data_IF_623985640615
#
_entry.id   IF_623985640615
#
_cell.length_a   1.000
_cell.length_b   1.000
_cell.length_c   1.000
_cell.angle_alpha   90.00
_cell.angle_beta   90.00
_cell.angle_gamma   90.00
#
_symmetry.space_group_name_H-M   'P 1'
#
loop_
_entity.id
_entity.type
_entity.pdbx_description
1 polymer ?
#
# COMPACT_ATOMS: atom_id res chain seq x y z
N UNK A 1 -19.40 -19.13 -9.35
CA UNK A 1 -18.13 -20.30 -8.88
C UNK A 1 -17.60 -19.41 -9.61
N UNK A 2 -15.92 -18.24 -8.72
CA UNK A 2 -15.08 -17.69 -9.72
C UNK A 2 -13.78 -18.60 -9.05
N UNK A 3 -12.84 -18.83 -9.98
CA UNK A 3 -11.09 -18.68 -9.34
C UNK A 3 -10.94 -17.94 -8.93
N UNK A 4 -9.73 -17.45 -7.84
CA UNK A 4 -9.15 -16.36 -7.66
C UNK A 4 -7.98 -17.00 -7.19
N UNK A 5 -6.88 -15.90 -7.44
CA UNK A 5 -5.87 -16.33 -6.84
C UNK A 5 -5.52 -15.33 -5.59
N UNK A 6 -4.73 -15.27 -5.14
CA UNK A 6 -4.58 -14.25 -3.82
C UNK A 6 -3.21 -14.46 -4.16
N UNK A 7 -2.39 -13.27 -4.19
CA UNK A 7 -1.12 -12.64 -4.88
C UNK A 7 -0.35 -12.46 -2.82
N UNK A 8 0.31 -13.16 -2.39
CA UNK A 8 1.13 -12.87 -1.18
C UNK A 8 0.49 -13.70 -0.12
N UNK A 9 1.35 -15.08 0.96
CA UNK A 9 0.84 -15.86 1.80
C UNK A 9 0.95 -14.86 3.28
N UNK A 10 1.58 -13.46 2.92
CA UNK A 10 1.75 -12.23 4.29
C UNK A 10 0.36 -12.51 4.92
N UNK A 11 -0.05 -11.98 6.08
CA UNK A 11 -0.88 -12.13 7.08
C UNK A 11 -2.44 -12.03 6.37
N UNK A 12 -2.02 -10.53 5.55
CA UNK A 12 -3.23 -9.90 5.16
C UNK A 12 -4.06 -10.89 3.62
N UNK A 13 -3.13 -11.32 3.16
CA UNK A 13 -3.67 -12.44 2.47
C UNK A 13 -3.84 -13.46 2.50
N UNK A 14 -3.07 -14.27 3.43
CA UNK A 14 -3.93 -14.88 4.61
C UNK A 14 -5.78 -14.69 4.89
N UNK A 15 -5.69 -13.62 5.76
CA UNK A 15 -6.88 -13.33 5.81
C UNK A 15 -8.19 -13.01 4.75
N UNK A 16 -7.76 -12.76 3.94
CA UNK A 16 -8.27 -12.34 2.57
C UNK A 16 -8.79 -13.61 2.07
N UNK A 17 -7.95 -14.96 1.88
CA UNK A 17 -8.13 -15.95 1.42
C UNK A 17 -9.35 -17.11 2.27
N UNK A 18 -9.09 -16.59 3.42
CA UNK A 18 -10.16 -17.34 4.69
C UNK A 18 -11.17 -16.55 4.62
N UNK A 19 -11.54 -15.56 4.49
CA UNK A 19 -12.50 -14.58 4.40
C UNK A 19 -13.43 -15.19 2.97
N UNK A 20 -12.71 -14.89 1.51
CA UNK A 20 -13.75 -15.72 0.53
C UNK A 20 -13.88 -17.39 0.50
N UNK A 21 -12.87 -17.81 1.62
CA UNK A 21 -13.74 -19.17 1.39
C UNK A 21 -14.67 -19.46 2.52
N UNK A 22 -14.99 -18.53 3.56
CA UNK A 22 -15.91 -18.48 4.55
C UNK A 22 -17.77 -17.54 3.12
N UNK A 23 -17.37 -16.97 2.21
CA UNK A 23 -18.28 -16.85 1.73
C UNK A 23 -18.92 -17.69 0.70
N UNK A 24 -18.10 -18.62 0.23
CA UNK A 24 -18.43 -19.83 -0.11
C UNK A 24 -18.22 -19.71 -1.83
N UNK A 25 -18.47 -20.77 -2.64
CA UNK A 25 -18.49 -20.99 -3.84
C UNK A 25 -16.91 -20.34 -4.79
N UNK A 26 -16.19 -20.53 -4.27
CA UNK A 26 -14.97 -20.11 -4.96
C UNK A 26 -13.57 -21.23 -5.14
N UNK A 27 -12.87 -20.97 -5.99
CA UNK A 27 -11.54 -21.78 -5.57
C UNK A 27 -10.57 -20.84 -5.45
N UNK A 28 -10.25 -21.22 -4.70
CA UNK A 28 -9.46 -19.95 -3.91
C UNK A 28 -7.61 -20.86 -4.06
N UNK A 29 -6.56 -20.06 -4.42
CA UNK A 29 -5.31 -20.32 -4.63
C UNK A 29 -4.52 -18.99 -3.82
N UNK A 30 -3.64 -19.42 -2.73
CA UNK A 30 -3.19 -18.55 -2.20
C UNK A 30 -1.41 -19.22 -2.52
N UNK A 31 -1.07 -17.69 -3.69
CA UNK A 31 0.60 -17.71 -4.31
C UNK A 31 1.17 -17.47 -2.56
N UNK A 32 2.16 -18.00 -2.90
CA UNK A 32 3.27 -17.59 -1.77
C UNK A 32 4.76 -17.04 -2.98
N UNK A 33 5.07 -16.24 -2.36
CA UNK A 33 6.46 -16.18 -2.95
C UNK A 33 7.86 -17.14 -3.21
N UNK A 34 7.60 -18.14 -2.54
CA UNK A 34 8.43 -18.87 -2.21
C UNK A 34 7.94 -20.68 -2.06
N UNK A 35 8.84 -21.26 -2.83
CA UNK A 35 8.46 -22.87 -2.50
C UNK A 35 8.67 -23.34 -0.92
N UNK A 36 9.77 -22.83 -0.48
CA UNK A 36 9.43 -23.41 0.92
C UNK A 36 8.78 -22.59 2.12
N UNK A 37 8.01 -21.40 1.79
CA UNK A 37 6.94 -20.87 2.49
C UNK A 37 5.86 -21.56 1.98
N UNK A 38 5.57 -21.89 0.76
CA UNK A 38 4.10 -22.91 0.41
C UNK A 38 4.09 -23.82 1.10
N UNK A 39 5.49 -24.27 1.17
CA UNK A 39 5.38 -26.09 1.43
C UNK A 39 4.79 -25.98 3.12
N UNK A 40 5.81 -25.13 4.15
CA UNK A 40 5.37 -24.82 5.43
C UNK A 40 4.05 -24.56 5.46
N UNK A 41 3.38 -23.58 5.15
CA UNK A 41 2.13 -23.81 5.30
C UNK A 41 0.94 -24.78 5.09
N UNK A 42 1.37 -25.29 4.09
CA UNK A 42 0.81 -26.94 3.40
C UNK A 42 0.83 -27.55 4.46
N UNK A 43 2.26 -28.20 4.96
CA UNK A 43 2.34 -28.61 6.07
C UNK A 43 1.91 -28.64 6.99
N UNK A 44 1.92 -27.60 7.79
CA UNK A 44 1.31 -26.80 9.00
C UNK A 44 -0.53 -27.14 9.00
N UNK A 45 -0.90 -26.88 8.04
CA UNK A 45 -1.84 -26.57 7.95
C UNK A 45 -2.58 -24.93 8.28
N UNK A 46 -1.74 -23.88 8.81
CA UNK A 46 -1.68 -22.74 8.84
C UNK A 46 -0.86 -22.06 8.72
N UNK A 47 -0.42 -20.64 8.61
CA UNK A 47 0.31 -19.40 8.12
C UNK A 47 0.66 -19.69 9.63
N UNK A 48 1.79 -20.40 10.34
CA UNK A 48 2.36 -19.96 11.22
C UNK A 48 3.27 -18.62 11.54
N UNK A 49 3.59 -17.88 10.80
CA UNK A 49 4.47 -16.99 10.76
C UNK A 49 4.25 -15.69 10.33
N UNK A 50 2.92 -16.02 9.56
CA UNK A 50 2.43 -14.77 9.64
C UNK A 50 0.79 -14.02 10.29
N UNK A 51 0.47 -15.22 10.50
CA UNK A 51 -1.43 -15.73 10.81
C UNK A 51 -1.72 -16.97 11.43
N UNK A 52 -0.96 -17.01 12.77
CA UNK A 52 -1.19 -18.02 13.25
C UNK A 52 -2.18 -18.32 14.17
N UNK A 53 -2.56 -19.07 13.94
CA UNK A 53 -3.77 -19.86 15.48
C UNK A 53 -5.18 -19.86 14.30
N UNK A 54 -5.03 -19.90 13.06
CA UNK A 54 -6.09 -19.89 11.65
C UNK A 54 -5.45 -21.25 10.87
N UNK A 55 -6.31 -22.24 10.98
CA UNK A 55 -6.67 -23.55 10.03
C UNK A 55 -6.89 -22.90 8.94
N UNK A 56 -5.87 -23.41 8.10
CA UNK A 56 -6.18 -23.19 6.70
C UNK A 56 -7.06 -24.13 5.69
N UNK A 57 -8.38 -24.48 5.59
CA UNK A 57 -9.26 -25.09 5.17
C UNK A 57 -8.03 -25.82 3.31
N UNK A 58 -8.61 -27.69 3.51
CA UNK A 58 -7.93 -27.91 2.31
C UNK A 58 -8.13 -27.65 0.87
N UNK A 59 -9.56 -26.79 1.15
CA UNK A 59 -10.01 -26.31 -0.11
C UNK A 59 -9.02 -25.23 -0.77
N UNK A 60 -8.49 -24.92 0.26
CA UNK A 60 -7.19 -22.96 -0.61
C UNK A 60 -6.15 -23.99 -0.67
N UNK A 61 -6.19 -23.55 -2.42
CA UNK A 61 -4.57 -24.50 -2.54
C UNK A 61 -3.23 -23.09 -2.28
N UNK A 62 -2.37 -24.06 -1.81
CA UNK A 62 -1.38 -22.97 -1.06
C UNK A 62 -0.17 -23.54 -2.22
N UNK A 63 0.62 -22.52 -3.16
CA UNK A 63 1.41 -22.66 -4.15
C UNK A 63 2.46 -21.69 -4.54
N UNK A 64 3.46 -21.97 -4.91
CA UNK A 64 4.64 -20.79 -5.18
C UNK A 64 4.61 -20.79 -6.91
N UNK A 65 4.14 -21.89 -7.35
CA UNK A 65 3.96 -21.99 -8.75
C UNK A 65 3.14 -20.51 -9.32
N UNK A 66 3.90 -19.80 -10.30
CA UNK A 66 3.87 -18.29 -11.33
C UNK A 66 2.47 -18.90 -11.90
N UNK A 67 2.55 -20.20 -12.79
CA UNK A 67 1.14 -20.48 -13.86
C UNK A 67 -0.17 -20.45 -13.19
N UNK A 68 -0.16 -21.39 -11.88
CA UNK A 68 -1.15 -21.03 -11.23
C UNK A 68 -2.18 -19.51 -11.32
N UNK A 69 -1.76 -18.23 -11.89
CA UNK A 69 -2.56 -17.30 -11.93
C UNK A 69 -2.76 -17.35 -13.55
N UNK A 70 -2.53 -18.44 -14.16
CA UNK A 70 -2.96 -18.33 -15.63
C UNK A 70 -4.76 -18.91 -15.85
N UNK A 71 -4.98 -19.54 -14.38
CA UNK A 71 -6.80 -20.33 -14.39
C UNK A 71 -7.23 -19.24 -14.23
N UNK A 72 -6.99 -18.02 -13.26
CA UNK A 72 -7.71 -17.17 -12.05
C UNK A 72 -8.40 -16.34 -13.15
N UNK A 73 -9.47 -16.21 -12.54
CA UNK A 73 -10.80 -15.03 -13.27
C UNK A 73 -10.36 -13.71 -12.41
N UNK A 74 -9.95 -14.00 -11.38
CA UNK A 74 -9.71 -12.62 -10.27
C UNK A 74 -8.56 -12.77 -9.37
N UNK A 75 -7.56 -11.71 -9.71
CA UNK A 75 -5.99 -11.80 -9.28
C UNK A 75 -6.44 -10.72 -7.76
N UNK A 76 -6.19 -11.15 -7.10
CA UNK A 76 -6.32 -10.35 -6.13
C UNK A 76 -4.48 -10.09 -5.26
N UNK A 77 -3.82 -8.88 -5.57
CA UNK A 77 -2.47 -8.41 -4.93
C UNK A 77 -2.68 -8.32 -3.70
N UNK A 78 -1.88 -8.52 -3.01
CA UNK A 78 -1.54 -8.37 -1.11
C UNK A 78 -0.49 -8.42 -1.10
N UNK A 79 0.80 -8.08 -2.17
CA UNK A 79 2.20 -8.28 -2.14
C UNK A 79 2.72 -6.59 -1.35
N UNK A 80 3.58 -6.36 -0.48
CA UNK A 80 4.52 -5.90 -0.31
C UNK A 80 4.55 -4.71 -1.38
N UNK A 81 4.54 -3.06 -1.14
CA UNK A 81 4.74 -2.03 -2.28
C UNK A 81 6.15 -2.38 -3.08
N UNK A 82 7.20 -2.65 -2.25
CA UNK A 82 8.68 -2.76 -2.71
C UNK A 82 8.48 -4.09 -3.68
N UNK A 83 7.75 -5.07 -3.22
CA UNK A 83 8.22 -5.76 -4.21
C UNK A 83 6.86 -6.57 -5.74
N UNK A 84 6.15 -5.30 -5.29
CA UNK A 84 5.08 -5.49 -6.40
C UNK A 84 5.48 -5.45 -7.75
N UNK A 85 6.67 -4.67 -8.48
CA UNK A 85 6.68 -4.36 -9.64
C UNK A 85 7.48 -5.88 -9.87
N UNK A 86 8.73 -6.14 -9.34
CA UNK A 86 9.54 -7.04 -9.60
C UNK A 86 8.38 -8.60 -9.98
N UNK A 87 7.15 -8.46 -8.57
CA UNK A 87 6.41 -9.68 -8.91
C UNK A 87 5.58 -9.92 -10.06
N UNK A 88 4.49 -8.48 -10.38
CA UNK A 88 3.88 -8.40 -11.57
C UNK A 88 4.72 -9.01 -12.84
N UNK A 89 6.25 -7.86 -12.96
CA UNK A 89 6.50 -8.72 -14.29
C UNK A 89 7.30 -9.53 -14.40
N UNK A 90 7.44 -10.80 -13.55
CA UNK A 90 7.85 -12.12 -13.72
C UNK A 90 5.95 -12.77 -13.56
N UNK A 91 4.94 -12.38 -13.45
CA UNK A 91 3.62 -13.28 -13.54
C UNK A 91 3.21 -12.65 -14.35
N UNK A 92 3.63 -11.35 -15.13
CA UNK A 92 2.93 -11.25 -16.83
C UNK A 92 2.62 -12.24 -17.97
N UNK A 93 3.92 -12.97 -17.93
CA UNK A 93 3.66 -14.51 -19.15
C UNK A 93 2.64 -15.44 -18.98
N UNK A 94 1.60 -14.59 -17.62
CA UNK A 94 1.00 -15.98 -17.28
C UNK A 94 -0.44 -15.11 -16.96
N UNK A 95 -0.58 -14.07 -17.39
CA UNK A 95 -1.73 -13.08 -17.12
C UNK A 95 -2.44 -12.70 -18.49
N UNK A 96 -3.70 -12.55 -18.34
CA UNK A 96 -4.21 -12.10 -19.67
C UNK A 96 -5.79 -11.31 -19.30
N UNK A 97 -5.97 -10.87 -20.81
CA UNK A 97 -7.14 -9.63 -20.83
C UNK A 97 -8.36 -10.15 -20.14
N UNK A 98 -8.77 -11.11 -19.99
CA UNK A 98 -9.79 -11.76 -19.31
C UNK A 98 -9.91 -11.57 -17.89
N UNK A 99 -8.81 -11.45 -17.13
CA UNK A 99 -8.75 -11.34 -15.61
C UNK A 99 -9.05 -9.59 -15.09
N UNK A 100 -9.37 -9.82 -13.94
CA UNK A 100 -9.95 -8.86 -13.21
C UNK A 100 -8.64 -8.71 -12.00
N UNK A 101 -8.13 -7.56 -12.16
CA UNK A 101 -6.86 -7.52 -10.83
C UNK A 101 -7.67 -6.26 -9.78
N UNK A 102 -7.92 -7.18 -8.23
CA UNK A 102 -7.71 -6.22 -7.32
C UNK A 102 -6.49 -5.93 -6.76
N UNK A 103 -6.26 -4.77 -6.30
CA UNK A 103 -4.94 -4.49 -5.12
C UNK A 103 -5.27 -3.92 -4.04
N UNK A 104 -4.93 -4.54 -3.04
CA UNK A 104 -5.17 -4.68 -1.73
C UNK A 104 -3.62 -4.09 -1.57
N UNK A 105 -2.52 -4.06 -2.27
CA UNK A 105 -1.22 -3.16 -1.77
C UNK A 105 -1.23 -1.71 -1.69
N UNK A 106 -0.80 -1.69 -0.20
CA UNK A 106 -1.05 0.02 0.12
C UNK A 106 0.44 0.53 0.18
N UNK A 107 0.47 1.90 -0.52
CA UNK A 107 1.89 2.34 -0.62
C UNK A 107 1.42 3.24 -2.27
N UNK A 108 3.46 3.50 -2.11
CA UNK A 108 3.10 4.30 -3.37
C UNK A 108 4.68 4.12 -3.74
N UNK A 109 4.80 3.64 -4.60
CA UNK A 109 5.98 3.07 -5.10
C UNK A 109 7.26 4.58 -5.51
N UNK A 110 8.99 3.97 -4.52
CA UNK A 110 9.68 4.82 -4.50
C UNK A 110 9.98 4.85 -5.93
N UNK A 111 10.84 6.21 -5.99
CA UNK A 111 11.22 6.76 -7.36
C UNK A 111 10.17 7.23 -8.49
N UNK A 112 9.11 6.66 -8.93
CA UNK A 112 8.51 6.70 -9.82
C UNK A 112 7.13 7.30 -9.79
N UNK A 113 6.81 7.64 -7.74
CA UNK A 113 5.80 7.76 -7.25
C UNK A 113 4.89 7.40 -7.75
N UNK A 114 4.11 6.29 -8.78
CA UNK A 114 3.43 5.64 -8.94
C UNK A 114 2.51 4.96 -7.74
N UNK A 115 1.19 4.85 -7.53
CA UNK A 115 0.23 4.13 -7.30
C UNK A 115 0.16 2.70 -8.04
N UNK A 116 -0.31 1.86 -6.52
CA UNK A 116 0.07 0.18 -7.22
C UNK A 116 -0.79 -0.44 -8.35
N UNK A 117 -1.87 0.74 -8.93
CA UNK A 117 -2.59 0.24 -9.95
C UNK A 117 -1.94 0.60 -11.16
N UNK A 118 -1.12 1.48 -11.26
CA UNK A 118 -0.75 2.16 -12.60
C UNK A 118 0.67 1.23 -12.45
N UNK A 119 1.51 0.89 -10.99
CA UNK A 119 2.86 -0.10 -11.04
C UNK A 119 2.29 -1.51 -12.02
N UNK A 120 1.12 -1.83 -11.67
CA UNK A 120 0.70 -3.09 -12.18
C UNK A 120 0.50 -2.82 -13.68
N UNK A 121 -0.55 -1.71 -14.21
CA UNK A 121 -0.71 -1.29 -15.23
C UNK A 121 0.50 -1.51 -16.71
N UNK A 122 1.85 -0.59 -15.87
CA UNK A 122 2.87 -0.80 -16.28
C UNK A 122 3.46 -1.82 -16.74
N UNK A 123 3.88 -2.73 -15.31
CA UNK A 123 4.46 -3.50 -15.65
C UNK A 123 3.62 -4.69 -16.57
N UNK A 124 1.95 -4.63 -16.96
CA UNK A 124 1.23 -5.37 -17.48
C UNK A 124 1.08 -4.92 -19.34
N UNK A 125 1.46 -3.56 -19.24
CA UNK A 125 1.22 -2.95 -20.23
C UNK A 125 2.99 -3.01 -21.49
N UNK A 126 3.92 -2.90 -20.94
CA UNK A 126 5.46 -3.17 -21.34
C UNK A 126 5.66 -4.03 -22.34
N UNK A 127 5.91 -3.90 -23.43
CA UNK A 127 6.13 -4.77 -24.51
C UNK A 127 8.17 -5.52 -24.07
N UNK A 128 8.23 -6.74 -24.90
CA UNK A 128 9.61 -7.14 -24.48
C UNK A 128 10.52 -6.28 -24.81
N UNK A 129 10.35 -5.08 -24.97
CA UNK A 129 11.69 -4.13 -26.05
C UNK A 129 12.75 -3.16 -24.33
N UNK A 130 12.04 -3.42 -23.11
CA UNK A 130 12.47 -2.73 -21.78
C UNK A 130 13.09 -3.84 -20.99
N UNK A 131 12.83 -5.30 -21.21
CA UNK A 131 13.69 -6.01 -20.08
C UNK A 131 15.19 -5.87 -19.89
N UNK A 132 15.41 -5.03 -20.09
CA UNK A 132 17.42 -4.94 -20.08
C UNK A 132 17.74 -4.01 -18.58
N UNK A 133 17.19 -4.25 -17.62
CA UNK A 133 17.39 -4.00 -16.76
C UNK A 133 19.04 -4.22 -16.33
N UNK A 134 19.95 -3.64 -16.30
CA UNK A 134 21.01 -3.70 -16.09
C UNK A 134 21.60 -4.21 -15.05
N UNK A 135 21.79 -5.58 -14.80
CA UNK A 135 22.63 -6.24 -13.28
C UNK A 135 23.73 -5.31 -12.84
N UNK A 136 24.13 -5.19 -11.60
CA UNK A 136 25.18 -4.20 -11.60
C UNK A 136 25.02 -2.63 -11.11
N UNK A 137 24.64 -2.16 -10.55
CA UNK A 137 25.20 -1.07 -9.35
C UNK A 137 26.52 -1.56 -8.77
N UNK A 138 28.05 -1.06 -8.56
CA UNK A 138 28.65 -2.14 -7.69
C UNK A 138 28.63 -0.74 -6.65
N UNK A 139 28.34 -1.40 -4.79
CA UNK A 139 28.26 -0.71 -3.78
C UNK A 139 29.46 0.06 -3.57
N UNK A 140 29.78 1.13 -4.28
CA UNK A 140 30.59 1.83 -3.40
C UNK A 140 31.22 2.35 -2.22
N UNK A 141 32.23 2.23 -1.81
CA UNK A 141 32.81 2.61 -0.06
C UNK A 141 32.43 3.78 -0.06
N UNK A 142 32.23 4.84 1.10
CA UNK A 142 32.18 6.35 1.51
C UNK A 142 33.23 6.73 1.45
N UNK A 143 34.53 6.30 0.99
CA UNK A 143 35.48 6.84 1.23
C UNK A 143 36.44 7.51 -0.40
N UNK A 144 35.85 8.19 -1.36
CA UNK A 144 36.52 9.12 -2.28
C UNK A 144 36.29 10.19 -2.56
N UNK A 145 36.95 11.37 -2.57
CA UNK A 145 36.36 12.61 -2.91
C UNK A 145 36.13 12.75 -4.34
N UNK A 146 35.27 13.16 -5.25
CA UNK A 146 34.79 13.65 -6.18
C UNK A 146 34.12 15.35 -6.36
N UNK A 147 34.70 15.97 -7.19
CA UNK A 147 34.55 17.20 -7.94
C UNK A 147 33.19 17.27 -8.41
N UNK A 148 32.51 18.47 -8.14
CA UNK A 148 31.12 19.25 -8.82
C UNK A 148 31.62 20.02 -9.62
N UNK A 149 31.07 19.22 -11.15
CA UNK A 149 30.83 19.98 -11.79
C UNK A 149 29.12 20.32 -12.04
N UNK A 150 28.76 21.59 -12.01
CA UNK A 150 27.65 22.25 -12.38
C UNK A 150 28.16 22.88 -14.10
N UNK A 151 26.99 22.51 -14.44
CA UNK A 151 26.70 22.79 -15.73
C UNK A 151 25.08 23.27 -15.80
N UNK A 152 25.02 24.23 -16.21
CA UNK A 152 24.03 25.64 -16.38
C UNK A 152 23.16 24.82 -17.69
N UNK A 153 21.80 24.25 -17.51
CA UNK A 153 20.86 24.13 -19.08
C UNK A 153 19.70 23.77 -18.13
N UNK A 154 18.75 24.52 -17.74
CA UNK A 154 17.47 23.75 -17.71
C UNK A 154 16.23 24.03 -19.27
N UNK A 155 16.23 22.74 -19.76
CA UNK A 155 15.13 23.21 -20.82
C UNK A 155 14.02 23.43 -20.73
N UNK A 156 13.33 24.47 -20.75
CA UNK A 156 11.87 25.12 -20.90
C UNK A 156 10.93 23.67 -21.36
N UNK A 157 10.27 23.10 -20.38
CA UNK A 157 8.88 22.15 -20.86
C UNK A 157 7.89 23.16 -21.39
N UNK A 158 8.33 23.21 -22.49
CA UNK A 158 6.75 23.66 -23.29
C UNK A 158 5.79 22.13 -22.77
N UNK A 159 4.16 23.22 -22.36
CA UNK A 159 2.74 22.43 -22.30
C UNK A 159 2.33 21.88 -23.53
N UNK A 160 2.92 20.67 -24.27
CA UNK A 160 2.45 20.20 -25.06
C UNK A 160 1.44 19.24 -24.51
N UNK A 161 0.35 18.76 -25.04
CA UNK A 161 -0.92 17.96 -24.29
C UNK A 161 0.08 17.03 -25.00
N UNK A 162 0.26 15.71 -23.93
CA UNK A 162 0.38 14.33 -23.98
C UNK A 162 -0.63 13.86 -24.35
N UNK A 163 -0.65 13.42 -26.08
CA UNK A 163 -1.50 12.68 -26.39
C UNK A 163 -1.25 11.54 -26.23
N UNK A 164 -1.61 10.58 -25.66
CA UNK A 164 -1.08 9.03 -25.61
C UNK A 164 -0.49 8.30 -27.28
N UNK A 165 0.36 7.83 -26.56
CA UNK A 165 1.00 6.79 -27.74
C UNK A 165 0.47 5.58 -28.13
N UNK A 166 0.47 5.53 -29.69
CA UNK A 166 -0.56 4.48 -30.17
C UNK A 166 0.38 3.19 -29.47
N UNK A 167 -0.86 2.78 -29.10
CA UNK A 167 -0.55 1.30 -28.36
C UNK A 167 -0.15 0.49 -29.29
N UNK A 168 0.94 -0.82 -28.56
CA UNK A 168 1.34 -1.88 -29.12
C UNK A 168 0.30 -3.39 -28.90
N UNK A 169 0.19 -4.03 -30.03
CA UNK A 169 -0.40 -5.33 -30.39
C UNK A 169 -0.41 -6.15 -29.25
N UNK A 170 0.55 -6.37 -28.31
CA UNK A 170 0.60 -6.87 -27.04
C UNK A 170 0.80 -6.19 -25.21
N UNK A 171 -0.17 -5.05 -25.82
CA UNK A 171 -0.66 -4.59 -24.41
C UNK A 171 -2.01 -5.44 -23.99
N UNK A 172 -1.77 -5.88 -22.73
CA UNK A 172 -2.74 -6.87 -21.63
C UNK A 172 -3.67 -5.25 -21.16
N UNK A 173 -4.72 -5.25 -21.65
CA UNK A 173 -5.50 -4.64 -20.89
C UNK A 173 -6.73 -5.24 -20.20
N UNK A 174 -5.97 -5.14 -18.90
CA UNK A 174 -7.49 -5.85 -17.23
C UNK A 174 -8.26 -4.48 -16.69
N UNK A 175 -9.15 -4.50 -15.90
CA UNK A 175 -9.68 -3.97 -15.25
C UNK A 175 -8.73 -4.15 -13.99
N UNK A 176 -8.34 -3.15 -13.85
CA UNK A 176 -7.31 -3.21 -12.10
C UNK A 176 -8.08 -2.27 -11.33
N UNK A 177 -8.56 -2.58 -9.96
CA UNK A 177 -8.85 -2.12 -9.18
C UNK A 177 -8.40 -2.09 -7.67
N UNK A 178 -8.48 -0.93 -6.80
CA UNK A 178 -8.21 -1.26 -5.56
C UNK A 178 -9.15 -0.94 -4.31
N UNK A 179 -8.67 -1.71 -3.38
CA UNK A 179 -9.37 -2.72 -2.30
C UNK A 179 -8.59 -1.60 -0.81
N UNK A 180 -9.29 -1.04 -0.17
CA UNK A 180 -8.70 -0.72 0.76
C UNK A 180 -9.74 0.04 2.18
N UNK A 181 -9.45 0.07 3.04
CA UNK A 181 -10.34 0.30 4.65
C UNK A 181 -10.41 -0.10 5.78
N UNK A 182 -10.60 0.06 6.90
CA UNK A 182 -10.26 -0.66 8.07
C UNK A 182 -10.51 -1.80 8.04
N UNK A 183 -9.17 -2.54 7.86
CA UNK A 183 -9.46 -4.12 8.29
C UNK A 183 -7.81 -4.74 8.45
N UNK A 184 -7.91 -5.24 9.93
CA UNK A 184 -6.58 -5.49 10.65
C UNK A 184 -6.59 -6.79 10.41
N UNK A 185 -5.76 -8.01 9.46
CA UNK A 185 -6.22 -9.16 8.77
C UNK A 185 -6.17 -10.63 10.30
N UNK A 186 -5.58 -9.96 11.74
CA UNK A 186 -5.55 -10.62 12.28
C UNK A 186 -7.62 -10.69 12.64
N UNK A 187 -8.63 -9.76 12.45
CA UNK A 187 -10.22 -9.36 13.12
C UNK A 187 -10.61 -9.88 11.45
N UNK A 188 -10.07 -9.87 10.66
CA UNK A 188 -11.07 -10.16 9.23
C UNK A 188 -10.99 -11.73 9.14
N UNK A 189 -9.64 -12.57 9.61
CA UNK A 189 -9.27 -13.86 10.03
C UNK A 189 -9.94 -14.36 11.55
N UNK A 190 -10.13 -13.30 12.26
CA UNK A 190 -11.51 -13.88 13.10
C UNK A 190 -12.90 -13.94 12.97
N UNK A 191 -12.94 -13.39 11.97
CA UNK A 191 -14.97 -13.46 11.37
C UNK A 191 -15.47 -12.14 11.79
N UNK A 192 -14.48 -11.11 12.37
CA UNK A 192 -14.88 -9.97 13.23
C UNK A 192 -15.86 -9.15 11.84
N UNK A 193 -16.77 -8.29 12.02
CA UNK A 193 -17.32 -7.52 11.02
C UNK A 193 -16.41 -6.35 10.49
N UNK A 194 -16.21 -6.61 9.38
CA UNK A 194 -15.17 -5.47 8.53
C UNK A 194 -15.84 -4.53 7.42
N UNK A 195 -16.21 -3.82 7.16
CA UNK A 195 -16.47 -3.04 5.87
C UNK A 195 -15.15 -2.30 5.61
N UNK A 196 -14.90 -2.51 4.35
CA UNK A 196 -13.82 -1.86 2.86
C UNK A 196 -14.61 -1.59 2.04
N UNK A 197 -13.52 -0.45 1.14
CA UNK A 197 -14.07 -0.16 -0.17
C UNK A 197 -13.27 -0.75 -1.37
N UNK A 198 -14.22 -1.11 -2.40
CA UNK A 198 -13.81 -1.37 -3.77
C UNK A 198 -13.76 -0.25 -4.56
N UNK A 199 -12.89 -0.26 -5.49
CA UNK A 199 -13.12 0.77 -6.32
C UNK A 199 -12.17 0.35 -8.06
N UNK A 200 -13.08 0.71 -8.72
CA UNK A 200 -12.94 0.32 -9.90
C UNK A 200 -13.32 1.57 -11.13
N UNK A 201 -12.75 1.76 -11.86
CA UNK A 201 -13.20 2.74 -12.86
C UNK A 201 -14.95 2.84 -13.53
N UNK A 202 -14.70 1.17 -14.23
CA UNK A 202 -16.28 0.48 -14.54
C UNK A 202 -16.58 0.10 -13.03
N UNK A 203 -18.14 1.07 -12.70
CA UNK A 203 -19.14 0.53 -11.79
C UNK A 203 -19.50 -0.56 -12.05
N UNK A 204 -19.72 -1.75 -12.82
CA UNK A 204 -20.05 -2.98 -12.80
C UNK A 204 -19.10 -4.17 -12.68
N UNK A 205 -17.39 -3.82 -13.06
CA UNK A 205 -16.73 -4.86 -12.42
C UNK A 205 -16.62 -4.58 -10.55
N UNK A 206 -16.76 -2.85 -10.12
CA UNK A 206 -16.99 -2.64 -8.74
C UNK A 206 -17.88 -3.83 -8.26
N UNK A 207 -19.12 -3.97 -8.98
CA UNK A 207 -20.17 -4.49 -8.24
C UNK A 207 -20.40 -5.97 -8.15
N UNK A 208 -19.64 -6.34 -9.49
CA UNK A 208 -19.55 -7.96 -9.49
C UNK A 208 -18.48 -8.36 -8.25
N UNK A 209 -17.47 -7.47 -8.17
CA UNK A 209 -16.59 -7.86 -7.10
C UNK A 209 -16.94 -7.23 -5.91
N UNK A 210 -17.71 -6.43 -4.99
CA UNK A 210 -18.63 -6.65 -3.97
C UNK A 210 -19.32 -7.68 -3.95
N UNK A 211 -20.11 -8.29 -4.80
CA UNK A 211 -21.28 -9.37 -4.65
C UNK A 211 -20.48 -10.47 -4.50
N UNK A 212 -19.16 -10.60 -4.85
CA UNK A 212 -18.36 -11.86 -5.16
C UNK A 212 -17.33 -12.39 -3.93
N UNK A 213 -17.25 -10.74 -3.43
CA UNK A 213 -16.46 -10.52 -1.48
C UNK A 213 -17.01 -10.66 -0.67
N UNK A 214 -18.27 -9.91 -0.67
CA UNK A 214 -19.02 -9.39 0.25
C UNK A 214 -19.45 -10.99 1.21
N UNK A 215 -19.67 -10.80 2.47
CA UNK A 215 -20.27 -12.18 3.31
C UNK A 215 -20.88 -11.51 4.55
N UNK A 216 -21.38 -12.38 5.54
CA UNK A 216 -21.72 -11.98 6.98
C UNK A 216 -20.88 -11.19 7.44
N UNK A 217 -19.21 -11.21 7.35
CA UNK A 217 -18.60 -10.54 8.12
C UNK A 217 -17.42 -9.95 7.47
N UNK A 218 -17.54 -9.63 6.13
CA UNK A 218 -17.22 -8.39 5.59
C UNK A 218 -18.09 -8.03 4.23
N UNK A 219 -18.00 -6.45 4.74
CA UNK A 219 -19.06 -5.97 3.81
C UNK A 219 -18.05 -4.51 2.89
N UNK A 220 -18.11 -5.16 1.65
CA UNK A 220 -17.98 -3.78 0.70
C UNK A 220 -18.86 -2.89 0.16
N UNK A 221 -18.01 -1.61 -0.13
CA UNK A 221 -18.66 -0.48 -0.51
C UNK A 221 -17.91 -0.37 -1.75
N UNK A 222 -18.67 0.21 -3.03
CA UNK A 222 -18.36 0.94 -4.13
C UNK A 222 -18.30 2.14 -4.47
N UNK A 223 -16.92 2.29 -5.39
CA UNK A 223 -16.23 3.46 -5.62
C UNK A 223 -15.96 3.62 -6.85
N UNK A 224 -16.09 4.49 -7.62
CA UNK A 224 -15.34 4.82 -8.60
C UNK A 224 -13.88 5.56 -8.77
N UNK A 225 -13.56 5.77 -7.60
CA UNK A 225 -12.58 7.21 -7.37
C UNK A 225 -11.35 5.96 -6.60
N UNK A 226 -10.53 5.20 -7.72
CA UNK A 226 -9.60 4.58 -7.32
C UNK A 226 -8.24 5.16 -6.35
N UNK A 227 -8.11 6.66 -7.33
CA UNK A 227 -7.38 7.01 -6.45
C UNK A 227 -7.18 7.74 -5.18
N UNK A 228 -8.46 8.24 -5.07
CA UNK A 228 -8.49 8.53 -3.61
C UNK A 228 -8.86 7.21 -2.58
N UNK A 229 -9.07 5.92 -3.00
CA UNK A 229 -9.07 5.01 -2.46
C UNK A 229 -7.85 4.45 -2.01
N UNK A 230 -6.87 4.19 -3.19
CA UNK A 230 -5.38 4.13 -2.78
C UNK A 230 -4.31 4.81 -2.10
N UNK A 231 -4.67 6.46 -2.80
CA UNK A 231 -4.19 7.20 -1.55
C UNK A 231 -4.49 7.56 -0.49
N UNK A 232 -5.71 6.96 0.46
CA UNK A 232 -6.31 7.25 1.22
C UNK A 232 -5.68 5.53 2.18
N UNK A 233 -5.86 4.93 1.42
CA UNK A 233 -4.75 3.74 2.02
C UNK A 233 -3.69 3.59 2.62
N UNK A 234 -2.43 4.45 1.24
CA UNK A 234 -1.21 4.43 1.26
C UNK A 234 -0.74 5.19 2.34
N UNK A 235 -0.89 6.33 2.16
CA UNK A 235 -0.64 7.96 3.06
C UNK A 235 -1.10 7.63 4.97
N UNK A 236 -2.42 7.12 5.28
CA UNK A 236 -2.64 6.92 6.15
C UNK A 236 -1.54 6.11 7.26
N UNK A 237 -0.78 5.75 6.45
CA UNK A 237 0.21 4.66 7.22
C UNK A 237 1.35 5.83 8.10
N UNK A 238 1.54 7.32 7.12
CA UNK A 238 3.05 7.83 7.55
C UNK A 238 2.45 8.50 8.68
N UNK A 239 0.89 9.05 8.84
CA UNK A 239 -0.04 9.80 9.97
C UNK A 239 0.09 8.63 10.78
N UNK A 240 -0.13 7.31 10.85
CA UNK A 240 0.17 6.61 11.90
C UNK A 240 1.16 6.26 12.74
N UNK A 241 2.05 6.64 11.46
CA UNK A 241 3.52 6.75 12.60
C UNK A 241 3.88 7.98 13.56
N UNK A 242 3.03 8.79 12.98
CA UNK A 242 3.22 10.64 13.65
C UNK A 242 2.25 10.21 14.93
N UNK A 243 1.36 9.13 14.58
CA UNK A 243 0.53 9.54 15.70
C UNK A 243 1.23 8.03 16.85
N UNK A 244 1.91 6.91 16.56
CA UNK A 244 2.77 6.58 17.78
C UNK A 244 3.51 7.66 17.40
N UNK A 245 4.65 8.27 17.46
CA UNK A 245 5.62 9.37 18.01
C UNK A 245 4.53 10.35 18.62
N UNK A 246 3.41 10.84 18.48
CA UNK A 246 2.95 11.70 19.80
C UNK A 246 2.62 10.96 20.96
N UNK A 247 2.05 9.23 20.69
CA UNK A 247 1.96 8.86 21.91
C UNK A 247 3.26 8.17 22.61
N UNK A 248 4.00 8.01 21.93
CA UNK A 248 5.59 7.76 22.76
C UNK A 248 6.45 8.96 23.65
N UNK A 249 5.98 10.26 22.91
CA UNK A 249 6.42 11.10 23.13
C UNK A 249 5.66 11.68 25.07
N UNK A 250 4.20 11.19 24.87
CA UNK A 250 3.34 11.57 26.12
C UNK A 250 2.21 12.25 26.11
N UNK A 251 2.24 12.61 24.49
CA UNK A 251 0.85 13.43 24.05
C UNK A 251 -0.42 12.78 24.54
N UNK A 252 -1.32 13.54 25.23
CA UNK A 252 -2.75 13.06 25.18
C UNK A 252 -4.00 12.94 24.07
N UNK A 253 -5.02 12.35 24.50
CA UNK A 253 -6.20 12.31 22.98
C UNK A 253 -6.58 13.67 22.38
N UNK A 254 -6.17 14.94 22.83
CA UNK A 254 -5.89 15.88 22.06
C UNK A 254 -5.29 16.14 21.08
N UNK A 255 -4.16 16.07 21.17
CA UNK A 255 -3.03 15.70 20.27
C UNK A 255 -3.81 14.63 19.37
N UNK A 256 -3.71 13.51 20.02
CA UNK A 256 -3.89 12.62 18.78
C UNK A 256 -4.78 13.00 17.72
N UNK A 257 -5.82 13.68 18.41
CA UNK A 257 -7.19 13.78 17.55
C UNK A 257 -7.28 15.03 16.15
N UNK A 258 -6.14 16.18 16.76
CA UNK A 258 -5.90 17.12 16.14
C UNK A 258 -5.11 16.51 15.12
N UNK A 259 -4.10 15.84 15.23
CA UNK A 259 -3.13 14.42 14.44
C UNK A 259 -3.43 14.31 13.23
N UNK A 260 -4.72 13.28 13.90
CA UNK A 260 -5.85 12.77 12.52
C UNK A 260 -6.40 13.74 11.67
N UNK A 261 -7.10 14.94 12.51
CA UNK A 261 -7.67 15.89 11.68
C UNK A 261 -6.68 16.35 10.73
N UNK A 262 -5.80 16.89 10.98
CA UNK A 262 -4.80 17.59 10.46
C UNK A 262 -3.98 16.81 9.47
N UNK A 263 -4.08 14.99 9.21
CA UNK A 263 -3.28 14.61 8.44
C UNK A 263 -4.14 13.93 7.51
N UNK A 264 -5.82 13.61 7.52
CA UNK A 264 -6.73 13.53 6.63
C UNK A 264 -6.83 14.81 5.77
N UNK A 265 -6.72 16.01 5.82
CA UNK A 265 -6.41 17.31 5.75
C UNK A 265 -5.09 17.13 4.76
N UNK A 266 -4.10 16.74 4.90
CA UNK A 266 -3.01 16.30 4.44
C UNK A 266 -3.02 15.62 3.16
N UNK A 267 -3.10 14.23 3.38
CA UNK A 267 -3.90 13.14 2.48
C UNK A 267 -4.98 13.54 1.76
N UNK A 268 -5.84 14.12 1.93
CA UNK A 268 -7.48 14.81 1.08
C UNK A 268 -6.83 15.86 0.22
N UNK A 269 -5.39 16.62 0.23
CA UNK A 269 -5.13 17.62 -0.86
C UNK A 269 -4.39 16.95 -1.66
N UNK A 270 -3.60 15.91 -0.81
CA UNK A 270 -2.15 15.53 -2.37
C UNK A 270 -3.69 14.50 -2.97
N UNK A 271 -4.61 13.90 -2.51
CA UNK A 271 -5.36 12.80 -3.58
C UNK A 271 -6.04 13.73 -4.34
N UNK A 272 -6.55 14.79 -3.65
CA UNK A 272 -7.52 15.64 -4.78
C UNK A 272 -6.41 16.21 -5.64
N UNK A 273 -5.33 16.37 -5.37
CA UNK A 273 -3.85 17.22 -6.51
C UNK A 273 -3.80 16.20 -7.31
N UNK A 274 -4.28 14.76 -7.12
CA UNK A 274 -3.95 13.47 -8.00
C UNK A 274 -4.66 13.23 -8.51
N UNK A 275 -6.27 13.66 -8.71
CA UNK A 275 -7.51 13.25 -9.22
C UNK A 275 -8.22 12.70 -8.12
N UNK A 276 -8.28 12.44 -7.11
CA UNK A 276 -9.04 12.21 -6.31
C UNK A 276 -10.40 12.96 -5.85
N UNK A 277 -11.26 12.09 -5.27
CA UNK A 277 -12.31 13.13 -4.50
C UNK A 277 -11.97 12.83 -3.07
N UNK A 278 -12.49 14.37 -2.80
CA UNK A 278 -12.50 14.88 -1.49
C UNK A 278 -13.45 13.79 -0.68
N UNK A 279 -14.53 13.65 -1.09
CA UNK A 279 -15.59 12.58 -0.38
C UNK A 279 -14.91 11.58 -0.26
N UNK A 280 -14.36 10.41 -0.81
CA UNK A 280 -13.72 8.72 -0.50
C UNK A 280 -12.89 9.46 0.63
N UNK A 281 -12.14 10.40 1.01
CA UNK A 281 -11.01 10.37 2.09
C UNK A 281 -11.90 10.83 3.07
N UNK A 282 -13.42 10.93 3.22
CA UNK A 282 -14.32 11.03 4.24
C UNK A 282 -15.00 9.30 4.88
N UNK A 283 -14.62 8.90 3.80
CA UNK A 283 -15.26 7.33 3.92
C UNK A 283 -14.27 6.23 4.26
N UNK A 284 -14.38 5.07 4.41
CA UNK A 284 -13.82 3.79 4.66
C UNK A 284 -12.50 3.86 4.73
N UNK A 285 -11.79 3.70 3.30
CA UNK A 285 -10.33 4.22 2.59
C UNK A 285 -9.88 5.43 3.44
N UNK A 286 -10.22 6.42 3.56
CA UNK A 286 -9.66 7.61 4.62
C UNK A 286 -9.48 7.79 5.77
N UNK A 287 -10.90 8.63 6.07
CA UNK A 287 -11.10 8.57 7.66
C UNK A 287 -11.13 7.25 8.49
N UNK A 288 -11.72 6.06 7.52
CA UNK A 288 -11.84 4.89 8.74
C UNK A 288 -10.68 4.12 8.67
N UNK A 289 -9.88 4.12 7.61
CA UNK A 289 -8.64 3.09 8.22
C UNK A 289 -7.08 3.99 8.61
N UNK A 290 -7.63 5.39 8.45
CA UNK A 290 -6.63 6.72 9.47
C UNK A 290 -6.89 6.17 10.65
N UNK A 291 -8.41 6.36 11.51
CA UNK A 291 -8.70 6.37 12.32
C UNK A 291 -8.11 4.69 13.68
N UNK A 292 -8.72 3.40 12.58
CA UNK A 292 -8.18 2.52 12.96
C UNK A 292 -7.06 2.15 13.26
N UNK A 293 -6.05 3.04 12.47
CA UNK A 293 -4.41 2.69 11.96
C UNK A 293 -3.93 3.33 13.11
N UNK A 294 -4.05 4.53 13.46
CA UNK A 294 -3.65 5.21 14.15
C UNK A 294 -3.51 5.27 15.76
N UNK A 295 -5.00 4.42 16.20
CA UNK A 295 -5.55 3.91 17.27
C UNK A 295 -5.39 2.75 17.77
N UNK A 296 -5.55 1.56 16.49
CA UNK A 296 -5.06 0.35 17.30
C UNK A 296 -3.85 -0.07 17.36
N UNK A 297 -4.38 -1.42 18.41
CA UNK A 297 -2.68 -1.78 18.77
C UNK A 297 -2.20 -2.82 17.80
N UNK A 298 -2.75 -3.63 17.04
CA UNK A 298 -2.23 -3.82 15.82
C UNK A 298 -1.49 -3.31 14.85
N UNK A 299 -1.30 -1.90 14.71
CA UNK A 299 -0.50 -1.30 13.71
C UNK A 299 0.56 -1.01 13.99
N UNK A 300 1.53 -1.49 13.05
CA UNK A 300 2.81 -1.76 13.17
C UNK A 300 3.69 -0.59 12.62
N UNK A 301 2.81 0.20 11.90
CA UNK A 301 3.82 1.88 11.91
C UNK A 301 3.31 2.57 13.01
N UNK A 302 2.14 2.62 13.71
CA UNK A 302 2.18 3.45 15.09
C UNK A 302 3.09 2.49 16.03
N UNK A 303 3.15 1.48 16.20
CA UNK A 303 4.17 0.46 16.68
C UNK A 303 5.98 1.55 16.38
N UNK A 304 5.94 1.41 15.12
CA UNK A 304 7.63 1.95 14.88
C UNK A 304 7.16 3.61 15.88
N UNK A 305 6.45 4.71 15.48
CA UNK A 305 6.15 5.92 15.48
C UNK A 305 6.01 5.89 17.23
N UNK A 306 5.51 4.90 18.25
CA UNK A 306 5.26 4.57 19.39
C UNK A 306 7.09 4.93 19.64
N UNK A 307 7.94 3.85 19.62
CA UNK A 307 9.52 3.54 19.90
C UNK A 307 10.23 4.31 19.35
N UNK A 308 10.01 5.00 18.47
CA UNK A 308 10.72 6.67 17.58
C UNK A 308 10.25 7.41 18.77
N UNK A 309 9.04 7.59 19.31
CA UNK A 309 8.95 8.54 20.55
C UNK A 309 9.77 8.60 21.68
N UNK A 310 9.61 7.05 22.05
CA UNK A 310 10.34 6.79 23.46
C UNK A 310 11.70 7.31 23.01
N UNK A 311 12.62 7.43 21.82
CA UNK A 311 14.00 7.85 21.50
C UNK A 311 14.68 6.49 21.17
N UNK A 312 14.12 5.37 21.21
CA UNK A 312 14.78 4.26 20.27
C UNK A 312 14.92 4.99 18.60
N UNK A 313 16.03 4.30 17.97
CA UNK A 313 16.81 4.29 16.61
C UNK A 313 16.19 3.55 15.83
N UNK A 314 15.66 4.00 14.36
CA UNK A 314 14.76 3.57 13.52
C UNK A 314 15.21 1.92 12.67
N UNK A 315 16.63 1.92 12.76
CA UNK A 315 17.15 0.59 12.65
C UNK A 315 16.84 -0.77 13.85
N UNK A 316 17.25 -0.56 15.12
CA UNK A 316 16.95 -0.75 16.05
C UNK A 316 15.15 -1.32 16.06
N UNK A 317 14.41 -0.75 15.64
CA UNK A 317 12.80 -1.08 15.77
C UNK A 317 12.47 -2.09 14.63
N UNK A 318 13.42 -0.82 13.25
CA UNK A 318 13.14 -2.20 12.33
C UNK A 318 13.37 -4.01 12.16
N UNK A 319 15.13 -3.91 12.92
CA UNK A 319 15.50 -5.27 13.40
C UNK A 319 14.44 -6.23 14.67
N UNK A 320 13.83 -5.25 15.50
CA UNK A 320 12.82 -6.13 16.05
C UNK A 320 11.81 -6.42 15.54
N UNK A 321 11.43 -5.77 14.29
CA UNK A 321 9.98 -6.15 13.82
C UNK A 321 10.22 -7.62 13.36
N UNK A 322 11.32 -8.67 13.28
CA UNK A 322 11.18 -9.60 12.78
C UNK A 322 11.12 -9.72 10.99
N UNK A 323 11.55 -8.84 10.85
CA UNK A 323 11.49 -8.97 8.77
C UNK A 323 10.26 -8.47 8.31
N UNK A 324 8.95 -7.92 9.19
CA UNK A 324 7.59 -7.77 9.37
C UNK A 324 7.71 -6.18 8.57
N UNK A 325 7.33 -5.82 7.35
CA UNK A 325 7.01 -4.38 6.70
C UNK A 325 6.24 -3.37 7.68
N UNK A 326 6.95 -2.66 7.91
CA UNK A 326 6.60 -0.93 8.11
C UNK A 326 6.64 0.40 6.45
N UNK A 327 4.95 -0.10 6.02
CA UNK A 327 5.09 0.60 5.01
C UNK A 327 5.26 2.10 4.54
N UNK A 328 4.47 2.42 5.98
CA UNK A 328 4.73 4.21 6.57
C UNK A 328 6.07 4.59 6.11
N UNK A 329 7.11 3.68 6.53
CA UNK A 329 8.76 4.13 6.26
C UNK A 329 9.08 4.81 4.96
N UNK A 330 8.59 3.85 4.00
CA UNK A 330 8.61 3.82 2.75
C UNK A 330 7.98 5.06 1.80
N UNK A 331 6.64 4.71 2.59
CA UNK A 331 5.14 5.91 1.96
C UNK A 331 5.73 7.28 2.43
N UNK A 332 6.34 7.84 3.22
CA UNK A 332 6.88 8.43 4.05
C UNK A 332 7.57 9.61 2.43
N UNK A 333 8.93 9.02 2.24
CA UNK A 333 9.04 9.56 0.77
C UNK A 333 8.97 9.80 -0.38
N UNK A 334 8.06 9.05 -0.93
CA UNK A 334 7.22 8.45 -2.18
C UNK A 334 6.07 9.64 -2.04
N UNK A 335 5.64 9.49 -0.68
CA UNK A 335 4.62 10.61 -0.32
C UNK A 335 5.17 12.19 -0.70
N UNK A 336 6.09 12.39 -0.15
CA UNK A 336 6.63 14.20 -0.49
C UNK A 336 7.39 14.14 -1.95
N UNK A 337 7.55 12.91 -2.31
CA UNK A 337 8.26 13.21 -4.20
C UNK A 337 6.90 13.66 -4.52
N UNK A 338 5.65 12.66 -4.83
CA UNK A 338 4.70 12.95 -5.32
C UNK A 338 4.00 14.14 -4.60
N UNK A 339 3.71 14.69 -3.46
CA UNK A 339 3.48 16.07 -3.15
C UNK A 339 4.10 17.15 -3.81
N UNK A 340 5.69 17.40 -3.90
CA UNK A 340 6.96 17.93 -4.37
C UNK A 340 5.86 17.98 -6.33
N UNK A 341 5.80 17.29 -6.91
CA UNK A 341 5.41 17.37 -8.39
C UNK A 341 3.95 17.66 -8.60
N UNK A 342 3.09 17.97 -7.34
CA UNK A 342 2.11 18.72 -7.31
C UNK A 342 1.99 19.88 -6.58
N UNK A 343 3.07 20.23 -6.39
CA UNK A 343 3.34 21.45 -5.32
C UNK A 343 2.20 21.29 -4.30
N UNK A 344 1.90 20.60 -3.38
CA UNK A 344 0.88 20.17 -2.08
C UNK A 344 2.22 20.11 -1.06
N UNK A 345 2.04 21.31 0.12
CA UNK A 345 2.35 21.16 1.12
C UNK A 345 1.81 20.06 2.46
N UNK A 346 2.53 19.22 3.20
CA UNK A 346 2.79 17.88 3.30
C UNK A 346 3.06 18.03 5.05
N UNK A 347 3.30 19.22 5.61
CA UNK A 347 4.10 19.32 7.07
C UNK A 347 3.80 18.57 8.05
N UNK A 348 3.09 17.55 8.19
CA UNK A 348 3.16 16.36 9.08
C UNK A 348 4.12 15.37 8.75
N UNK A 349 4.22 14.64 6.98
CA UNK A 349 4.86 14.45 6.35
C UNK A 349 5.89 14.43 6.20
N UNK A 350 6.55 15.80 6.05
CA UNK A 350 7.51 16.45 6.35
C UNK A 350 8.53 16.53 7.42
N UNK A 351 7.66 16.34 8.53
CA UNK A 351 8.25 16.26 10.19
C UNK A 351 8.34 14.41 10.13
N UNK A 352 7.77 14.01 9.27
CA UNK A 352 7.81 12.28 9.97
C UNK A 352 9.33 12.10 8.97
N UNK A 353 9.46 12.46 7.81
CA UNK A 353 11.15 12.44 6.97
C UNK A 353 12.08 12.87 7.93
N UNK A 354 11.98 13.83 8.04
CA UNK A 354 12.99 14.90 9.19
C UNK A 354 13.03 13.62 10.48
N UNK A 355 12.50 12.86 11.33
CA UNK A 355 12.44 12.18 12.07
C UNK A 355 13.19 10.47 11.52
N UNK A 356 12.36 10.15 10.33
CA UNK A 356 13.11 8.91 10.53
C UNK A 356 14.37 8.76 9.54
N UNK A 357 14.76 9.90 8.37
CA UNK A 357 15.98 9.83 8.00
C UNK A 357 16.89 10.46 8.66
N UNK A 358 16.64 11.26 9.01
CA UNK A 358 17.80 12.79 9.63
C UNK A 358 17.97 12.90 10.69
N UNK A 359 16.98 11.61 11.73
CA UNK A 359 17.08 11.70 13.44
C UNK A 359 16.96 12.70 14.10
N UNK A 360 15.96 13.70 13.49
CA UNK A 360 15.11 15.02 14.42
C UNK A 360 14.50 14.14 15.64
N UNK A 361 14.27 15.04 16.65
CA UNK A 361 13.81 14.76 18.15
C UNK A 361 12.55 15.12 17.86
N UNK A 362 11.76 14.18 18.06
CA UNK A 362 10.13 14.15 17.96
C UNK A 362 9.71 15.54 18.57
N UNK A 363 9.94 15.43 19.52
CA UNK A 363 10.20 16.83 20.40
C UNK A 363 9.24 18.58 19.35
N UNK A 364 10.89 18.51 18.94
CA UNK A 364 11.70 19.26 17.91
C UNK A 364 10.16 19.55 16.80
N UNK A 365 10.53 18.54 16.15
CA UNK A 365 9.28 18.12 14.96
C UNK A 365 7.56 18.59 15.38
N UNK A 366 7.54 17.79 16.38
CA UNK A 366 6.02 18.72 17.17
C UNK A 366 6.16 20.29 17.55
N UNK A 367 7.11 20.88 17.96
CA UNK A 367 7.13 22.46 18.04
C UNK A 367 7.39 23.35 17.01
N UNK A 368 8.40 22.81 15.84
CA UNK A 368 7.55 22.96 14.58
C UNK A 368 6.52 23.11 14.26
N UNK A 369 5.57 22.08 14.03
CA UNK A 369 3.96 21.42 13.58
C UNK A 369 3.40 22.72 14.23
N UNK A 370 3.65 23.49 15.37
CA UNK A 370 2.86 24.00 16.46
C UNK A 370 3.01 25.62 16.19
N UNK A 371 4.23 25.63 15.49
CA UNK A 371 4.92 27.04 15.47
C UNK A 371 4.27 27.66 14.07
N UNK A 372 4.05 27.10 13.21
CA UNK A 372 3.98 27.35 11.45
C UNK A 372 2.34 28.49 11.86
N UNK A 373 2.57 29.40 10.93
CA UNK A 373 1.52 30.53 10.56
C UNK A 373 0.16 29.88 10.73
N UNK A 374 -0.21 30.70 11.10
CA UNK A 374 -2.05 30.43 11.86
C UNK A 374 -2.58 30.37 9.88
N UNK A 375 -3.64 29.57 9.98
CA UNK A 375 -4.15 29.96 8.77
C UNK A 375 -5.63 28.94 9.08
N UNK A 376 -6.61 29.51 7.93
CA UNK A 376 -7.97 28.77 7.91
C UNK A 376 -7.93 27.12 7.94
N UNK A 377 -8.49 26.77 8.25
CA UNK A 377 -8.50 25.28 9.20
C UNK A 377 -9.65 24.56 7.52
N UNK A 378 -10.05 25.20 6.66
CA UNK A 378 -11.08 24.77 5.25
C UNK A 378 -10.02 25.44 4.04
#
# INVERSE_FOLDING_TARGET
MSRIAVLGSGAWGTAIALSLHRHGGHQITLWSHTIDEARQITAAGENILFLPGFPLPSSIQVTADDSAVADAEIVVSVIPSEFLRSTFARLRPFMHDAQIVVSATKGVEDRTFLRMTEVIADCLGESEAQAAVPEHIPRTNPDTNLEVFVESGVPEVSSSGFAPAPRSANEILLPIGAFSGPSFALEVAQGQPTAVTIAFEDPEIASRIQSEFSSETLRLYTSTDVIGVELGGALKNVIAIAAGVAAGVGLGYNSAAALMTRGIAEITRLAVACGGRRETLAGLSGVGDLVLTCTGSLSRNRTVGHALGQGRKLPEILDSLGGKVAEGVLTTRAALGLARQHNIEMPITEQMEQILDEGKDPREAIKDLMLRPGKDEL
#
